data_IF_048064858248
#
_entry.id   IF_048064858248
#
_cell.length_a   1.000
_cell.length_b   1.000
_cell.length_c   1.000
_cell.angle_alpha   90.00
_cell.angle_beta   90.00
_cell.angle_gamma   90.00
#
_symmetry.space_group_name_H-M   'P 1'
#
loop_
_entity.id
_entity.type
_entity.pdbx_description
1 polymer ?
#
# COMPACT_ATOMS: atom_id res chain seq x y z
N UNK A 1 -13.26 45.51 -40.37
CA UNK A 1 -13.70 44.92 -39.94
C UNK A 1 -13.58 43.45 -41.15
N UNK A 2 -12.33 42.75 -41.04
CA UNK A 2 -11.94 41.58 -42.15
C UNK A 2 -12.11 40.33 -41.65
N UNK A 3 -13.04 39.80 -42.22
CA UNK A 3 -13.40 38.50 -41.73
C UNK A 3 -12.35 37.03 -42.38
N UNK A 4 -11.54 36.77 -41.39
CA UNK A 4 -10.72 36.26 -42.04
C UNK A 4 -11.55 34.17 -42.06
N UNK A 5 -11.71 33.92 -43.72
CA UNK A 5 -11.84 32.94 -43.97
C UNK A 5 -11.00 31.63 -43.55
N UNK A 6 -11.32 30.32 -43.24
CA UNK A 6 -10.76 29.57 -42.92
C UNK A 6 -10.47 28.40 -44.14
N UNK A 7 -9.66 28.31 -45.26
CA UNK A 7 -9.54 27.58 -46.25
C UNK A 7 -9.49 25.86 -45.15
N UNK A 8 -10.67 25.20 -45.34
CA UNK A 8 -10.28 23.78 -45.04
C UNK A 8 -10.08 22.93 -46.44
N UNK A 9 -8.19 22.80 -46.28
CA UNK A 9 -8.26 21.66 -47.68
C UNK A 9 -8.27 20.15 -46.99
N UNK A 10 -9.63 19.59 -47.88
CA UNK A 10 -9.39 18.44 -47.65
C UNK A 10 -8.46 17.24 -48.45
N UNK A 11 -7.29 17.27 -47.35
CA UNK A 11 -6.64 16.24 -48.07
C UNK A 11 -7.11 14.59 -48.15
N UNK A 12 -7.70 14.27 -49.13
CA UNK A 12 -7.46 12.83 -49.83
C UNK A 12 -6.71 11.98 -49.46
N UNK A 13 -6.58 11.39 -48.56
CA UNK A 13 -5.49 10.45 -48.18
C UNK A 13 -5.89 9.19 -48.92
N UNK A 14 -4.96 8.93 -49.62
CA UNK A 14 -4.73 7.39 -50.54
C UNK A 14 -4.46 6.49 -49.10
N UNK A 15 -5.20 5.58 -48.78
CA UNK A 15 -4.55 4.04 -47.91
C UNK A 15 -3.66 3.50 -47.98
N UNK A 16 -2.46 3.91 -47.92
CA UNK A 16 -1.11 3.13 -48.73
C UNK A 16 -1.60 1.85 -47.16
N UNK A 17 -1.99 0.68 -47.25
CA UNK A 17 -1.57 -0.35 -46.33
C UNK A 17 -0.45 -0.72 -46.06
N UNK A 18 0.62 0.08 -44.92
CA UNK A 18 1.51 -0.23 -44.52
C UNK A 18 1.45 -1.45 -43.53
N UNK A 19 1.88 -2.22 -44.10
CA UNK A 19 2.32 -3.66 -43.54
C UNK A 19 2.94 -3.55 -41.99
N UNK A 20 1.91 -3.19 -41.01
CA UNK A 20 2.69 -3.13 -39.74
C UNK A 20 3.70 -3.70 -39.24
N UNK A 21 4.76 -3.40 -39.37
CA UNK A 21 5.76 -3.58 -38.27
C UNK A 21 5.50 -3.28 -37.09
N UNK A 22 4.73 -4.12 -36.26
CA UNK A 22 4.52 -4.66 -34.71
C UNK A 22 6.05 -4.36 -33.99
N UNK A 23 6.61 -3.43 -34.01
CA UNK A 23 7.68 -3.42 -33.21
C UNK A 23 7.28 -4.16 -31.92
N UNK A 24 7.89 -5.31 -31.90
CA UNK A 24 7.97 -5.45 -30.33
C UNK A 24 8.76 -5.05 -29.02
N UNK A 25 8.26 -4.07 -28.41
CA UNK A 25 8.74 -3.36 -27.71
C UNK A 25 9.91 -4.50 -26.70
N UNK A 26 11.07 -4.46 -26.56
CA UNK A 26 11.79 -4.72 -25.64
C UNK A 26 11.36 -5.04 -24.30
N UNK A 27 11.62 -6.33 -24.04
CA UNK A 27 10.72 -6.92 -22.44
C UNK A 27 10.65 -6.13 -21.40
N UNK A 28 11.78 -5.29 -21.04
CA UNK A 28 12.09 -4.65 -19.95
C UNK A 28 11.86 -2.57 -20.13
N UNK A 29 10.74 -2.67 -21.35
CA UNK A 29 10.06 -1.71 -21.28
C UNK A 29 8.24 -1.48 -20.44
N UNK A 30 8.17 -0.96 -19.47
CA UNK A 30 6.83 -0.64 -18.87
C UNK A 30 5.76 -0.52 -19.76
N UNK A 31 4.83 -1.18 -19.43
CA UNK A 31 3.67 -0.43 -20.33
C UNK A 31 2.80 0.49 -19.67
N UNK A 32 2.39 2.03 -20.23
CA UNK A 32 1.75 2.67 -19.52
C UNK A 32 0.47 2.54 -19.19
N UNK A 33 0.19 2.60 -18.02
CA UNK A 33 -1.48 2.00 -17.59
C UNK A 33 -2.31 3.53 -17.01
N UNK A 34 -3.48 3.71 -16.68
CA UNK A 34 -4.12 4.54 -16.19
C UNK A 34 -5.15 3.54 -15.33
N UNK A 35 -4.60 4.42 -13.83
CA UNK A 35 -5.69 3.88 -12.91
C UNK A 35 -7.09 4.78 -12.47
N UNK A 36 -7.74 4.54 -12.55
CA UNK A 36 -8.87 5.80 -12.57
C UNK A 36 -9.26 6.04 -11.14
N UNK A 37 -9.63 7.02 -10.45
CA UNK A 37 -10.25 7.83 -9.34
C UNK A 37 -10.92 6.48 -8.69
N UNK A 38 -11.13 6.13 -7.64
CA UNK A 38 -11.95 5.28 -6.69
C UNK A 38 -12.22 6.27 -5.73
N UNK A 39 -13.50 5.75 -4.66
CA UNK A 39 -13.68 6.07 -3.83
C UNK A 39 -12.92 5.62 -2.46
N UNK A 40 -12.82 6.82 -1.52
CA UNK A 40 -12.01 6.86 -0.30
C UNK A 40 -12.58 5.21 0.12
N UNK A 41 -11.16 4.48 0.41
CA UNK A 41 -11.10 2.86 1.32
C UNK A 41 -11.33 3.55 2.47
N UNK A 42 -12.42 2.96 3.17
CA UNK A 42 -13.18 2.49 4.46
C UNK A 42 -12.47 1.47 5.16
N UNK A 43 -11.62 1.77 6.58
CA UNK A 43 -11.23 0.69 7.77
C UNK A 43 -12.38 -0.65 7.71
N UNK A 44 -11.69 -1.76 7.75
CA UNK A 44 -12.36 -2.83 7.50
C UNK A 44 -13.17 -3.27 9.52
N UNK A 45 -13.24 -4.46 8.99
CA UNK A 45 -13.93 -4.79 10.83
C UNK A 45 -12.73 -4.84 11.67
N UNK A 46 -11.25 -4.79 11.54
CA UNK A 46 -10.32 -5.17 12.93
C UNK A 46 -9.94 -3.65 12.70
N UNK A 47 -10.52 -2.59 12.00
CA UNK A 47 -9.95 -1.13 12.43
C UNK A 47 -9.34 -0.80 10.82
N UNK A 48 -8.83 -1.75 10.05
CA UNK A 48 -7.59 -1.92 9.08
C UNK A 48 -8.00 -2.25 8.12
N UNK A 49 -7.92 -1.82 6.60
CA UNK A 49 -8.14 -2.47 5.62
C UNK A 49 -6.97 -1.78 4.46
N UNK A 50 -6.50 -2.86 3.29
CA UNK A 50 -6.05 -2.46 2.47
C UNK A 50 -6.55 -2.79 1.11
N UNK A 51 -5.81 -1.54 -0.15
CA UNK A 51 -6.61 -1.38 -1.52
C UNK A 51 -5.36 -1.55 -2.53
N UNK A 52 -4.79 -2.61 -3.26
CA UNK A 52 -4.16 -2.30 -4.08
C UNK A 52 -4.12 -1.89 -5.25
N UNK A 53 -2.98 -1.01 -5.55
CA UNK A 53 -3.18 -0.10 -6.34
C UNK A 53 -2.35 -0.01 -7.79
N UNK A 54 -1.02 -0.50 -7.26
CA UNK A 54 0.33 -1.12 -8.37
C UNK A 54 0.48 -2.44 -7.78
N UNK A 55 0.73 -3.12 -9.02
CA UNK A 55 1.28 -4.91 -8.44
C UNK A 55 2.95 -4.87 -8.77
N UNK A 56 3.52 -5.33 -8.34
CA UNK A 56 5.31 -5.20 -8.51
C UNK A 56 5.36 -6.23 -9.54
N UNK A 57 4.66 -6.94 -10.57
CA UNK A 57 4.49 -7.44 -11.94
C UNK A 57 4.29 -6.06 -12.92
N UNK A 58 3.43 -5.36 -12.14
CA UNK A 58 3.03 -4.01 -13.08
C UNK A 58 4.49 -3.17 -13.79
N UNK A 59 5.28 -3.32 -12.36
CA UNK A 59 6.74 -2.38 -12.95
C UNK A 59 8.11 -2.75 -12.75
N UNK A 60 8.05 -3.86 -13.77
CA UNK A 60 9.17 -5.09 -13.21
C UNK A 60 9.87 -5.28 -12.12
N UNK A 61 8.92 -5.43 -11.09
CA UNK A 61 9.56 -5.73 -9.55
C UNK A 61 10.25 -4.43 -8.87
N UNK A 62 10.12 -3.29 -9.64
CA UNK A 62 10.86 -2.50 -9.18
C UNK A 62 10.19 -1.38 -7.45
N UNK A 63 8.51 -1.01 -7.77
CA UNK A 63 8.08 -1.24 -6.86
C UNK A 63 6.74 -1.43 -6.65
N UNK A 64 5.48 -1.74 -5.89
CA UNK A 64 4.17 -1.59 -5.69
C UNK A 64 4.10 -0.16 -4.44
N UNK A 65 2.54 -0.45 -5.01
CA UNK A 65 1.60 0.04 -4.05
C UNK A 65 0.14 0.12 -3.33
N UNK A 66 -0.06 0.95 -2.19
CA UNK A 66 -1.16 0.37 -1.45
C UNK A 66 -2.13 1.37 -1.32
N UNK A 67 -3.16 1.75 -0.94
CA UNK A 67 -3.60 2.29 0.11
C UNK A 67 -4.11 1.43 1.22
N UNK A 68 -4.20 2.37 2.45
CA UNK A 68 -4.43 1.62 3.54
C UNK A 68 -5.46 3.01 4.41
N UNK A 69 -6.20 2.01 4.82
CA UNK A 69 -7.37 2.67 5.89
C UNK A 69 -7.36 2.40 7.56
N UNK A 70 -7.08 3.39 7.87
CA UNK A 70 -6.89 2.96 9.73
C UNK A 70 -8.07 3.94 10.33
N UNK A 71 -9.10 2.82 10.77
CA UNK A 71 -10.01 3.74 11.89
C UNK A 71 -9.63 4.65 12.85
N UNK A 72 -9.93 5.24 13.63
CA UNK A 72 -9.52 6.17 14.75
C UNK A 72 -9.12 5.00 16.03
N UNK A 73 -8.22 5.61 16.28
CA UNK A 73 -7.92 5.30 18.00
C UNK A 73 -7.21 3.96 17.78
N UNK A 74 -6.66 3.79 16.61
CA UNK A 74 -6.34 1.92 15.85
C UNK A 74 -4.94 2.10 15.82
N UNK A 75 -4.03 0.96 16.49
CA UNK A 75 -2.57 0.25 16.42
C UNK A 75 -2.93 -0.39 14.94
N UNK A 76 -1.84 0.38 14.13
CA UNK A 76 -1.27 -0.55 12.76
C UNK A 76 -1.05 -1.77 13.42
N UNK A 77 0.33 -2.56 12.39
CA UNK A 77 0.73 -3.97 12.91
C UNK A 77 1.16 -3.76 14.50
N UNK A 78 2.12 -4.83 15.43
CA UNK A 78 3.16 -4.72 15.93
C UNK A 78 4.50 -4.14 15.59
N UNK A 79 4.64 -3.49 16.65
CA UNK A 79 6.12 -2.88 15.76
C UNK A 79 7.28 -4.19 15.18
N UNK A 80 8.01 -4.13 14.20
CA UNK A 80 8.66 -5.39 13.42
C UNK A 80 9.81 -4.09 12.37
N UNK A 81 10.08 -5.30 11.60
CA UNK A 81 10.97 -4.83 10.24
C UNK A 81 11.18 -5.59 9.21
N UNK A 82 11.54 -5.37 8.29
CA UNK A 82 11.69 -6.21 7.34
C UNK A 82 13.03 -6.24 6.88
N UNK A 83 13.61 -7.81 6.46
CA UNK A 83 14.75 -7.83 6.12
C UNK A 83 15.44 -7.05 4.93
N UNK A 84 14.41 -6.66 3.38
CA UNK A 84 14.29 -6.13 2.31
C UNK A 84 13.99 -5.31 1.71
N UNK A 85 12.60 -4.78 2.70
CA UNK A 85 11.70 -3.65 1.90
C UNK A 85 11.98 -2.94 2.49
N UNK A 86 12.25 -1.47 1.53
CA UNK A 86 12.09 0.35 1.98
C UNK A 86 10.45 0.51 1.86
N UNK A 87 10.09 1.19 2.58
CA UNK A 87 8.57 1.88 2.75
C UNK A 87 8.71 3.15 2.90
N UNK A 88 7.86 4.35 1.76
CA UNK A 88 7.37 5.63 1.95
C UNK A 88 6.04 5.36 1.84
N UNK A 89 5.39 5.94 3.02
CA UNK A 89 4.07 6.44 3.29
C UNK A 89 4.16 7.82 2.51
N UNK A 90 2.85 8.38 2.05
CA UNK A 90 2.48 9.10 1.82
C UNK A 90 0.82 9.75 2.25
N UNK A 91 0.77 10.45 3.38
CA UNK A 91 -0.91 10.37 3.91
C UNK A 91 -1.47 11.24 3.48
N UNK A 92 -2.74 10.49 2.97
CA UNK A 92 -3.92 11.12 1.79
C UNK A 92 -4.92 12.22 3.00
N UNK A 93 -5.25 11.88 4.12
CA UNK A 93 -6.51 11.96 5.22
C UNK A 93 -5.80 11.61 6.41
N UNK A 94 -6.11 12.51 7.34
CA UNK A 94 -5.40 12.66 8.96
C UNK A 94 -4.34 12.78 9.39
N UNK A 95 -3.99 12.23 10.53
CA UNK A 95 -1.97 12.40 10.84
C UNK A 95 -1.87 10.48 11.28
N UNK A 96 -0.73 9.91 10.67
CA UNK A 96 0.15 9.34 11.13
C UNK A 96 0.86 9.24 11.64
N UNK A 97 0.85 8.51 12.88
CA UNK A 97 1.69 8.08 14.20
C UNK A 97 2.85 7.59 13.59
N UNK A 98 4.03 7.47 13.26
CA UNK A 98 4.94 6.54 13.21
C UNK A 98 5.97 6.16 14.18
N UNK A 99 6.47 5.26 14.46
CA UNK A 99 7.66 4.67 15.37
C UNK A 99 8.65 4.43 14.48
N UNK A 100 10.04 4.77 14.22
CA UNK A 100 10.86 3.79 13.32
C UNK A 100 12.39 4.49 14.71
N UNK A 101 12.43 3.33 14.87
CA UNK A 101 13.59 2.65 16.12
C UNK A 101 13.85 3.54 16.94
N UNK A 102 13.78 4.64 17.75
CA UNK A 102 13.45 5.56 18.92
C UNK A 102 12.66 6.48 19.03
N UNK A 103 12.31 7.10 17.13
CA UNK A 103 11.70 8.19 17.53
C UNK A 103 10.23 8.44 16.84
N UNK A 104 9.39 8.49 16.74
CA UNK A 104 7.92 9.21 16.54
C UNK A 104 7.81 10.37 15.60
N UNK A 105 7.33 10.04 14.73
CA UNK A 105 6.86 11.36 13.80
C UNK A 105 5.26 11.59 13.74
N UNK A 106 5.06 12.35 13.67
CA UNK A 106 3.57 12.72 13.26
C UNK A 106 3.43 13.30 11.84
N UNK A 107 3.01 12.05 11.42
CA UNK A 107 3.02 12.90 9.58
C UNK A 107 1.41 13.11 9.13
N UNK A 108 1.19 14.22 8.74
CA UNK A 108 0.12 14.82 8.55
C UNK A 108 -0.30 14.54 6.88
N UNK A 109 -1.63 14.95 6.45
CA UNK A 109 -2.02 14.40 5.26
C UNK A 109 -0.96 15.86 4.29
N UNK A 110 -0.43 15.03 3.04
CA UNK A 110 0.57 15.86 2.17
C UNK A 110 1.93 15.27 2.59
N UNK A 111 1.89 14.59 4.11
CA UNK A 111 3.38 14.57 4.15
C UNK A 111 3.61 12.99 3.55
N UNK A 112 5.23 12.89 4.03
CA UNK A 112 5.61 11.51 3.47
C UNK A 112 7.01 11.26 4.53
N UNK A 113 6.89 9.81 4.80
CA UNK A 113 7.58 9.40 6.01
C UNK A 113 8.82 8.04 5.22
N UNK A 114 10.00 8.19 5.10
CA UNK A 114 10.78 7.21 5.17
C UNK A 114 10.64 5.80 6.29
N UNK A 115 9.83 4.47 5.76
CA UNK A 115 10.82 3.78 6.80
C UNK A 115 12.00 2.25 6.25
N UNK A 116 12.62 2.66 6.31
CA UNK A 116 14.06 1.66 5.59
C UNK A 116 13.96 0.15 6.67
N UNK A 117 14.76 -0.60 5.57
CA UNK A 117 14.78 -2.07 5.76
C UNK A 117 16.12 -2.11 7.24
N UNK A 118 15.22 -2.86 7.92
CA UNK A 118 16.32 -3.20 8.75
C UNK A 118 16.03 -2.66 10.26
N UNK A 119 15.50 -1.36 10.31
CA UNK A 119 14.69 -0.33 11.63
C UNK A 119 13.69 -1.08 12.07
N UNK A 120 13.61 -1.23 13.37
CA UNK A 120 12.04 -1.91 14.26
C UNK A 120 11.33 -0.79 13.99
N UNK A 121 10.01 -0.64 12.88
CA UNK A 121 9.10 0.74 12.98
C UNK A 121 7.45 -0.13 13.01
N UNK A 122 6.92 1.06 13.15
CA UNK A 122 5.07 0.60 13.46
C UNK A 122 4.36 1.86 12.90
N UNK A 123 3.45 1.87 12.93
CA UNK A 123 2.18 3.15 13.04
C UNK A 123 1.12 3.35 13.66
N UNK A 124 0.24 3.86 14.05
CA UNK A 124 -1.12 3.79 14.43
C UNK A 124 -1.78 5.24 14.51
N UNK A 125 -3.30 5.08 14.20
CA UNK A 125 -4.42 6.50 14.19
C UNK A 125 -4.34 7.02 15.90
N UNK A 126 -3.55 8.10 15.69
CA UNK A 126 -4.27 8.34 17.55
C UNK A 126 -4.97 9.38 17.69
N UNK A 127 -5.36 9.58 16.44
CA UNK A 127 -6.80 10.55 16.22
C UNK A 127 -8.40 10.11 16.53
N UNK A 128 -9.19 11.23 16.52
CA UNK A 128 -10.55 10.87 16.82
C UNK A 128 -11.20 10.38 15.39
N UNK A 129 -10.46 11.07 14.27
CA UNK A 129 -10.82 11.15 12.76
C UNK A 129 -9.95 9.97 12.27
N UNK A 130 -10.62 9.67 10.98
CA UNK A 130 -9.99 8.62 10.04
C UNK A 130 -8.25 8.64 9.44
N UNK A 131 -7.81 7.62 9.17
CA UNK A 131 -6.12 8.11 8.92
C UNK A 131 -6.12 7.20 6.96
N UNK A 132 -6.05 7.75 6.26
CA UNK A 132 -5.93 6.91 5.37
C UNK A 132 -4.12 7.57 4.51
N UNK A 133 -3.70 6.09 4.18
CA UNK A 133 -1.73 6.82 3.09
C UNK A 133 -1.75 6.05 2.24
N UNK A 134 -1.21 6.71 1.76
CA UNK A 134 -0.50 5.27 0.06
C UNK A 134 0.70 4.99 0.63
N UNK A 135 1.18 3.32 0.71
CA UNK A 135 2.39 2.70 0.75
C UNK A 135 3.23 2.69 -0.16
N UNK A 136 4.36 2.52 -0.93
CA UNK A 136 5.02 2.47 -1.79
C UNK A 136 5.89 1.16 -0.95
N UNK A 137 6.36 0.39 -1.89
CA UNK A 137 7.17 -0.72 -1.25
C UNK A 137 8.02 -0.96 -2.18
N UNK A 138 9.53 -1.41 -2.10
CA UNK A 138 10.37 -0.99 -2.59
C UNK A 138 11.55 -2.49 -2.79
N UNK A 139 11.87 -3.08 -3.36
CA UNK A 139 12.88 -4.01 -3.49
C UNK A 139 11.97 -5.66 -3.27
N UNK A 140 10.73 -5.61 -2.78
CA UNK A 140 9.87 -7.04 -2.72
C UNK A 140 8.56 -6.54 -3.10
N UNK A 141 7.75 -7.58 -3.29
CA UNK A 141 6.49 -7.28 -3.94
C UNK A 141 5.38 -7.75 -2.69
N UNK A 142 5.86 -6.57 -1.93
CA UNK A 142 4.76 -6.67 -0.40
C UNK A 142 3.25 -6.52 -0.39
N UNK A 143 2.63 -6.01 -1.69
CA UNK A 143 1.52 -6.15 -1.58
C UNK A 143 1.09 -7.50 -1.98
N UNK A 144 1.70 -8.70 -2.17
CA UNK A 144 1.17 -10.06 -1.81
C UNK A 144 1.35 -10.43 -0.50
N UNK A 145 2.07 -9.81 0.53
CA UNK A 145 2.00 -9.98 1.95
C UNK A 145 0.62 -9.60 2.57
N UNK A 146 0.21 -8.11 2.17
CA UNK A 146 -1.12 -8.07 2.67
C UNK A 146 -2.39 -8.05 2.46
N UNK A 147 -2.01 -8.92 1.11
CA UNK A 147 -3.70 -9.51 -0.04
C UNK A 147 -3.93 -10.99 1.29
N UNK A 148 -2.82 -11.73 1.14
CA UNK A 148 -2.82 -12.40 1.83
C UNK A 148 -3.09 -12.77 3.69
N UNK A 149 -2.46 -11.54 4.11
CA UNK A 149 -2.67 -10.92 5.83
C UNK A 149 -4.41 -10.66 5.34
N UNK A 150 -4.58 -9.53 4.90
CA UNK A 150 -6.09 -9.67 4.95
C UNK A 150 -7.28 -9.49 4.68
N UNK A 151 -7.29 -10.26 3.04
CA UNK A 151 -8.13 -10.64 2.32
C UNK A 151 -8.14 -12.37 2.28
N UNK A 152 -6.98 -13.03 3.07
CA UNK A 152 -7.38 -14.45 3.28
C UNK A 152 -7.10 -14.81 5.13
N UNK A 153 -6.46 -14.32 5.31
CA UNK A 153 -6.17 -14.19 6.67
C UNK A 153 -7.07 -14.05 7.61
N UNK A 154 -7.29 -12.55 7.93
CA UNK A 154 -8.26 -12.20 8.46
C UNK A 154 -9.60 -12.28 8.07
N UNK A 155 -10.08 -12.61 6.68
CA UNK A 155 -11.16 -12.68 6.36
C UNK A 155 -11.93 -14.05 6.76
N UNK A 156 -10.51 -15.34 7.03
CA UNK A 156 -11.07 -16.56 7.40
C UNK A 156 -11.68 -16.32 9.19
N UNK A 157 -9.99 -15.64 9.66
CA UNK A 157 -10.54 -15.25 10.97
C UNK A 157 -12.01 -14.97 11.38
N UNK A 158 -12.56 -13.79 10.56
CA UNK A 158 -13.71 -13.27 10.93
C UNK A 158 -14.90 -14.17 10.54
N UNK A 159 -14.87 -15.42 9.37
CA UNK A 159 -15.60 -15.92 9.05
C UNK A 159 -15.69 -17.13 9.93
N UNK A 160 -14.32 -17.51 10.70
CA UNK A 160 -14.75 -18.93 11.89
C UNK A 160 -14.52 -18.32 12.80
N UNK A 161 -14.68 -17.17 13.09
CA UNK A 161 -14.52 -16.15 14.49
C UNK A 161 -12.88 -16.70 15.07
N UNK A 162 -12.03 -17.14 14.72
CA UNK A 162 -10.38 -16.98 15.46
C UNK A 162 -10.19 -15.93 15.41
N UNK A 163 -9.15 -15.92 16.67
CA UNK A 163 -7.93 -15.00 16.80
C UNK A 163 -6.95 -15.44 16.29
N UNK A 164 -5.74 -13.96 16.28
CA UNK A 164 -4.12 -14.50 16.35
C UNK A 164 -3.84 -15.56 16.68
N UNK A 165 -4.44 -15.56 17.94
CA UNK A 165 -3.79 -16.42 19.04
C UNK A 165 -4.20 -18.13 18.36
N UNK A 166 -4.95 -18.25 17.61
CA UNK A 166 -5.79 -19.74 17.39
C UNK A 166 -4.26 -20.15 16.38
N UNK A 167 -3.90 -21.68 17.18
CA UNK A 167 -3.17 -22.12 16.60
C UNK A 167 -2.46 -22.23 15.14
N UNK A 168 -3.74 -22.48 14.07
CA UNK A 168 -3.92 -22.40 12.68
C UNK A 168 -3.60 -21.15 12.45
N UNK A 169 -4.21 -20.15 12.50
CA UNK A 169 -3.89 -18.86 12.40
C UNK A 169 -2.22 -18.30 12.41
N UNK A 170 -1.97 -18.51 14.22
CA UNK A 170 -0.66 -18.01 14.40
C UNK A 170 0.67 -18.72 13.33
N UNK A 171 0.26 -20.14 13.00
CA UNK A 171 1.01 -20.89 12.11
C UNK A 171 1.43 -20.25 10.86
N UNK A 172 -0.03 -19.71 9.82
CA UNK A 172 -0.58 -18.89 8.75
C UNK A 172 0.25 -18.06 8.98
N UNK A 173 0.05 -16.74 10.03
CA UNK A 173 0.78 -15.54 10.04
C UNK A 173 2.40 -15.77 10.23
N UNK A 174 2.77 -16.56 10.85
CA UNK A 174 4.74 -16.94 11.00
C UNK A 174 4.89 -17.54 9.80
N UNK A 175 4.32 -18.62 9.04
CA UNK A 175 4.82 -18.68 7.74
C UNK A 175 4.96 -17.72 6.47
N UNK A 176 3.98 -16.93 6.54
CA UNK A 176 4.09 -15.69 6.09
C UNK A 176 5.21 -14.78 6.05
N UNK A 177 4.84 -14.51 7.27
CA UNK A 177 6.25 -13.25 8.08
C UNK A 177 7.87 -13.68 7.75
N UNK A 178 7.68 -15.69 7.59
CA UNK A 178 8.49 -15.21 7.26
C UNK A 178 9.34 -15.87 5.83
N UNK A 179 8.23 -15.74 5.25
CA UNK A 179 8.36 -16.20 3.50
C UNK A 179 8.74 -14.51 2.97
N UNK A 180 8.50 -13.16 3.80
CA UNK A 180 8.66 -11.96 3.43
C UNK A 180 9.61 -11.61 4.27
N UNK A 181 10.62 -12.16 5.23
CA UNK A 181 11.70 -11.54 5.83
C UNK A 181 11.16 -10.46 6.84
N UNK A 182 9.78 -10.70 7.47
CA UNK A 182 9.09 -9.79 8.34
C UNK A 182 9.67 -10.36 9.65
N UNK A 183 10.30 -9.84 10.91
CA UNK A 183 10.54 -10.06 12.15
C UNK A 183 9.22 -9.06 12.95
N UNK A 184 8.42 -9.39 14.37
CA UNK A 184 7.23 -8.83 14.36
C UNK A 184 8.34 -8.95 15.81
N UNK A 185 7.91 -7.99 16.87
CA UNK A 185 7.97 -8.05 18.15
C UNK A 185 6.42 -7.02 18.91
N UNK A 186 5.39 -8.36 18.90
CA UNK A 186 4.31 -8.34 19.52
C UNK A 186 4.36 -7.90 21.28
N UNK A 187 5.43 -7.87 22.01
CA UNK A 187 5.27 -8.27 23.24
C UNK A 187 5.74 -6.24 23.23
N UNK A 188 6.19 -5.43 22.43
CA UNK A 188 6.45 -4.04 22.61
C UNK A 188 4.77 -3.20 22.34
N UNK A 189 4.04 -4.09 21.80
CA UNK A 189 2.82 -3.08 21.29
C UNK A 189 2.39 -2.87 22.64
N UNK A 190 1.44 -3.61 23.17
CA UNK A 190 0.55 -3.44 24.32
C UNK A 190 1.48 -1.49 25.34
N UNK A 191 2.27 -1.53 25.37
CA UNK A 191 3.03 0.08 26.07
C UNK A 191 2.78 0.83 24.85
N UNK A 192 2.49 0.88 23.69
CA UNK A 192 1.99 1.59 22.79
C UNK A 192 0.65 1.94 22.45
N UNK A 193 -0.05 1.26 23.09
CA UNK A 193 -1.48 1.06 23.03
C UNK A 193 -1.98 1.53 24.47
N UNK A 194 -1.50 0.70 25.21
CA UNK A 194 -2.23 1.89 26.69
C UNK A 194 -1.18 3.73 26.86
N UNK A 195 -0.27 3.94 26.18
CA UNK A 195 0.22 5.19 25.89
C UNK A 195 -0.76 5.86 25.13
N UNK A 196 -1.04 5.44 23.93
CA UNK A 196 -1.91 6.27 23.28
C UNK A 196 -3.68 6.23 23.17
N UNK A 197 -3.94 4.90 24.22
CA UNK A 197 -5.60 4.75 24.46
C UNK A 197 -5.68 4.35 23.28
N UNK A 198 -5.40 3.01 22.71
CA UNK A 198 -5.50 2.62 20.75
C UNK A 198 -6.89 1.07 21.14
N UNK A 199 -6.94 1.04 20.53
CA UNK A 199 -7.58 -0.53 19.86
C UNK A 199 -6.92 -1.73 19.62
#
# INVERSE_FOLDING_TARGET
MQRNQFLVSSIVGTLVAAAGNTFAMPPDILQPFYLPPAPPLEPGPGGLDIRTWVRSTQTNNQFSCIEAAVAPKTMGPPPHLHKALDEICYVLEGTASVLVGDKIYEVQAGGFHLRPRGLVHTFWNASDKPLRFMDLYFNQNFEEYLEELFHQIYADMAKQNLTPLDPTIAKRMAALDKRFGVTMFPEQRQAIVDKYGLK
#
